data_IF_626977052244
#
_entry.id   IF_626977052244
#
_cell.length_a   1.000
_cell.length_b   1.000
_cell.length_c   1.000
_cell.angle_alpha   90.00
_cell.angle_beta   90.00
_cell.angle_gamma   90.00
#
_symmetry.space_group_name_H-M   'P 1'
#
loop_
_entity.id
_entity.type
_entity.pdbx_description
1 polymer ?
#
# COMPACT_ATOMS: atom_id res chain seq x y z
N UNK A 1 20.37 -9.68 -4.01
CA UNK A 1 21.48 -11.18 -4.74
C UNK A 1 20.45 -11.91 -5.37
N UNK A 2 19.54 -11.53 -6.59
CA UNK A 2 18.57 -12.55 -7.18
C UNK A 2 19.02 -13.97 -6.71
N UNK A 3 17.75 -14.70 -6.48
CA UNK A 3 18.16 -16.20 -5.92
C UNK A 3 18.78 -16.97 -6.90
N UNK A 4 17.99 -16.92 -8.32
CA UNK A 4 18.72 -17.41 -9.65
C UNK A 4 19.07 -17.00 -10.69
N UNK A 5 19.96 -16.80 -11.59
CA UNK A 5 20.69 -16.36 -12.79
C UNK A 5 18.99 -15.90 -13.36
N UNK A 6 18.50 -14.96 -14.16
CA UNK A 6 17.24 -14.27 -15.25
C UNK A 6 16.52 -14.27 -14.34
N UNK A 7 16.78 -14.21 -12.78
CA UNK A 7 15.78 -14.06 -12.32
C UNK A 7 14.09 -13.00 -12.88
N UNK A 8 14.63 -12.09 -12.69
CA UNK A 8 14.38 -11.02 -13.49
C UNK A 8 13.07 -11.22 -14.69
N UNK A 9 13.75 -11.68 -15.54
CA UNK A 9 13.52 -12.65 -16.71
C UNK A 9 11.83 -13.85 -16.58
N UNK A 10 12.33 -14.35 -15.29
CA UNK A 10 10.86 -15.06 -14.35
C UNK A 10 10.08 -14.26 -14.35
N UNK A 11 10.34 -12.81 -13.36
CA UNK A 11 9.10 -12.13 -12.85
C UNK A 11 8.27 -11.56 -14.17
N UNK A 12 9.04 -11.28 -15.24
CA UNK A 12 8.51 -10.85 -16.58
C UNK A 12 7.39 -11.74 -17.44
N UNK A 13 8.08 -12.91 -16.89
CA UNK A 13 7.18 -13.96 -17.92
C UNK A 13 5.66 -14.28 -16.87
N UNK A 14 6.12 -14.07 -15.55
CA UNK A 14 4.82 -14.00 -14.85
C UNK A 14 3.74 -13.28 -15.10
N UNK A 15 4.22 -12.23 -15.16
CA UNK A 15 3.56 -11.26 -15.63
C UNK A 15 2.94 -10.79 -16.54
N UNK A 16 3.18 -11.48 -17.42
CA UNK A 16 3.11 -11.82 -19.08
C UNK A 16 2.15 -12.28 -19.14
N UNK A 17 2.92 -13.43 -18.54
CA UNK A 17 1.48 -14.74 -18.53
C UNK A 17 0.04 -14.51 -17.80
N UNK A 18 0.58 -13.67 -16.63
CA UNK A 18 -1.30 -13.02 -15.76
C UNK A 18 -1.83 -12.38 -16.72
N UNK A 19 -1.26 -11.49 -17.41
CA UNK A 19 -2.04 -10.22 -18.06
C UNK A 19 -2.50 -10.60 -19.13
N UNK A 20 -1.92 -11.61 -20.05
CA UNK A 20 -2.78 -12.22 -21.05
C UNK A 20 -3.47 -12.94 -20.74
N UNK A 21 -3.71 -13.85 -19.73
CA UNK A 21 -4.50 -14.45 -19.49
C UNK A 21 -5.96 -13.99 -18.86
N UNK A 22 -7.15 -14.45 -19.33
CA UNK A 22 -8.39 -14.60 -18.77
C UNK A 22 -8.43 -15.31 -17.43
N UNK A 23 -7.97 -14.85 -16.82
CA UNK A 23 -8.22 -15.18 -15.03
C UNK A 23 -9.87 -15.48 -14.67
N UNK A 24 -10.28 -16.37 -14.35
CA UNK A 24 -11.46 -16.34 -13.76
C UNK A 24 -11.29 -15.27 -12.33
N UNK A 25 -11.14 -13.81 -12.39
CA UNK A 25 -11.54 -12.99 -11.06
C UNK A 25 -11.89 -11.56 -12.08
N UNK A 26 -12.07 -10.52 -11.21
CA UNK A 26 -12.92 -9.56 -11.71
C UNK A 26 -12.34 -8.63 -12.31
N UNK A 27 -10.83 -8.60 -11.97
CA UNK A 27 -9.69 -7.11 -12.70
C UNK A 27 -8.18 -7.85 -12.16
N UNK A 28 -7.49 -7.60 -13.32
CA UNK A 28 -5.66 -8.09 -13.07
C UNK A 28 -5.28 -6.21 -13.25
N UNK A 29 -4.42 -6.37 -12.28
CA UNK A 29 -3.91 -4.92 -12.34
C UNK A 29 -2.03 -5.46 -12.46
N UNK A 30 -1.81 -4.43 -13.55
CA UNK A 30 -0.09 -4.42 -13.40
C UNK A 30 0.86 -3.55 -12.34
N UNK A 31 1.50 -4.39 -11.55
CA UNK A 31 2.34 -3.92 -10.91
C UNK A 31 3.74 -4.17 -10.69
N UNK A 32 4.22 -4.58 -11.62
CA UNK A 32 5.38 -5.18 -12.18
C UNK A 32 5.79 -4.06 -13.10
N UNK A 33 5.35 -3.82 -14.24
CA UNK A 33 5.57 -2.21 -15.39
C UNK A 33 5.90 -1.13 -14.56
N UNK A 34 4.86 -0.36 -13.75
CA UNK A 34 4.99 0.24 -13.49
C UNK A 34 6.16 0.42 -12.10
N UNK A 35 6.59 -0.28 -11.15
CA UNK A 35 8.01 -0.65 -10.23
C UNK A 35 9.08 -0.65 -11.21
N UNK A 36 9.30 -1.75 -12.26
CA UNK A 36 10.01 -1.80 -12.90
C UNK A 36 10.56 -0.38 -13.57
N UNK A 37 9.91 0.33 -14.54
CA UNK A 37 10.07 1.54 -14.90
C UNK A 37 10.45 2.57 -14.35
N UNK A 38 9.54 2.85 -13.05
CA UNK A 38 10.39 3.68 -11.77
C UNK A 38 11.98 3.31 -11.35
N UNK A 39 12.61 2.47 -11.17
CA UNK A 39 13.52 1.66 -10.88
C UNK A 39 14.61 1.87 -11.86
N UNK A 40 14.15 1.92 -13.29
CA UNK A 40 15.17 2.06 -14.45
C UNK A 40 15.15 3.64 -14.49
N UNK A 41 14.19 4.10 -14.51
CA UNK A 41 14.11 5.79 -14.56
C UNK A 41 15.47 6.66 -13.31
N UNK A 42 15.26 5.87 -11.85
CA UNK A 42 15.85 6.39 -10.55
C UNK A 42 17.49 5.81 -11.22
N UNK A 43 18.03 4.83 -11.64
CA UNK A 43 19.00 4.25 -11.92
C UNK A 43 19.89 5.01 -13.46
N UNK A 44 19.20 5.80 -13.72
CA UNK A 44 20.02 6.54 -14.45
C UNK A 44 20.49 7.87 -14.36
N UNK A 45 20.30 8.13 -12.80
CA UNK A 45 20.37 8.99 -12.18
C UNK A 45 21.62 9.08 -11.15
N UNK A 46 20.92 7.88 -10.77
CA UNK A 46 21.93 7.27 -9.56
C UNK A 46 22.23 5.25 -9.89
N UNK A 47 23.05 4.88 -10.24
CA UNK A 47 23.36 3.69 -10.50
C UNK A 47 23.52 2.41 -9.25
N UNK A 48 23.06 2.85 -8.25
CA UNK A 48 23.56 2.20 -7.37
C UNK A 48 21.87 2.41 -6.76
N UNK A 49 20.96 2.52 -7.41
CA UNK A 49 19.36 2.71 -6.39
C UNK A 49 19.01 1.46 -6.72
N UNK A 50 18.51 1.23 -5.29
CA UNK A 50 17.74 0.24 -4.73
C UNK A 50 16.65 0.59 -4.18
N UNK A 51 15.11 0.03 -4.69
CA UNK A 51 13.96 0.37 -3.90
C UNK A 51 13.59 -0.30 -3.08
N UNK A 52 14.40 -1.07 -2.24
CA UNK A 52 14.12 -1.38 -0.95
C UNK A 52 15.50 -2.30 -0.78
N UNK A 53 14.85 -3.72 0.48
CA UNK A 53 16.43 -4.83 0.21
C UNK A 53 15.96 -6.03 -0.85
N UNK A 54 15.65 -5.39 -1.79
CA UNK A 54 15.13 -6.81 -3.18
C UNK A 54 14.28 -7.41 -3.47
N UNK A 55 13.11 -7.85 -1.21
CA UNK A 55 11.89 -8.35 -1.50
C UNK A 55 10.93 -7.55 -1.29
N UNK A 56 11.43 -6.59 -0.16
CA UNK A 56 10.67 -5.44 0.06
C UNK A 56 10.75 -3.92 -0.30
N UNK A 57 9.70 -3.66 -1.04
CA UNK A 57 9.59 -1.81 -1.76
C UNK A 57 9.80 -1.02 -0.44
N UNK A 58 10.48 0.59 -0.78
CA UNK A 58 10.82 0.99 0.10
C UNK A 58 9.89 2.26 -0.17
N UNK A 59 9.25 3.13 1.11
CA UNK A 59 8.01 4.25 0.78
C UNK A 59 7.54 4.14 -0.91
N UNK A 60 8.91 4.93 -1.60
CA UNK A 60 8.93 5.11 -3.23
C UNK A 60 8.10 3.89 -3.90
N UNK A 61 8.95 2.82 -3.52
CA UNK A 61 8.54 2.06 -4.30
C UNK A 61 6.61 1.09 -3.89
N UNK A 62 6.60 1.29 -2.55
CA UNK A 62 5.46 1.62 -1.97
C UNK A 62 4.19 2.41 -2.82
N UNK A 63 4.74 3.38 -2.84
CA UNK A 63 3.95 5.04 -3.63
C UNK A 63 3.63 4.23 -5.08
N UNK A 64 4.48 3.96 -5.53
CA UNK A 64 4.33 3.34 -7.29
C UNK A 64 3.53 2.18 -7.61
N UNK A 65 3.57 1.26 -6.16
CA UNK A 65 2.32 0.16 -6.46
C UNK A 65 0.86 0.92 -5.97
N UNK A 66 0.61 1.58 -4.97
CA UNK A 66 -0.17 2.44 -4.52
C UNK A 66 -0.85 3.23 -5.63
N UNK A 67 -0.06 4.21 -6.45
CA UNK A 67 -0.49 4.18 -7.46
C UNK A 67 -1.17 3.89 -8.97
N UNK A 68 -0.62 2.43 -8.81
CA UNK A 68 -1.13 1.42 -10.12
C UNK A 68 -2.15 0.96 -9.57
N UNK A 69 -2.07 0.55 -7.92
CA UNK A 69 -3.64 -0.17 -7.65
C UNK A 69 -4.99 1.03 -8.12
N UNK A 70 -4.60 2.12 -7.26
CA UNK A 70 -5.51 3.32 -7.63
C UNK A 70 -6.02 3.24 -8.93
N UNK A 71 -5.33 3.67 -9.68
CA UNK A 71 -5.38 3.62 -11.75
C UNK A 71 -6.26 2.92 -11.95
N UNK A 72 -5.79 1.59 -11.61
CA UNK A 72 -6.20 -0.30 -11.78
C UNK A 72 -7.63 -0.19 -11.10
N UNK A 73 -7.97 0.63 -10.39
CA UNK A 73 -9.40 0.53 -9.78
C UNK A 73 -10.42 1.46 -10.14
N UNK A 74 -9.73 2.24 -11.39
CA UNK A 74 -10.40 3.59 -11.98
C UNK A 74 -10.45 5.16 -10.87
N UNK A 75 -9.39 4.93 -9.93
CA UNK A 75 -9.12 5.82 -9.21
C UNK A 75 -8.21 7.03 -9.32
N UNK A 76 -8.31 7.94 -10.59
CA UNK A 76 -7.43 8.70 -11.38
C UNK A 76 -7.09 9.93 -10.36
N UNK A 77 -7.55 10.59 -9.81
CA UNK A 77 -7.61 11.64 -8.72
C UNK A 77 -6.60 10.99 -7.54
N UNK A 78 -6.81 10.08 -7.22
CA UNK A 78 -5.74 9.19 -5.91
C UNK A 78 -4.48 9.08 -6.61
N UNK A 79 -4.49 8.58 -7.86
CA UNK A 79 -3.23 7.89 -8.74
C UNK A 79 -2.24 8.89 -9.13
N UNK A 80 -3.18 10.53 -9.51
CA UNK A 80 -2.19 11.85 -10.08
C UNK A 80 -1.52 12.28 -9.14
N UNK A 81 -1.39 11.71 -7.38
CA UNK A 81 -0.66 12.05 -6.43
C UNK A 81 0.66 12.15 -6.40
N UNK A 82 1.34 13.27 -7.11
CA UNK A 82 2.67 12.65 -7.33
C UNK A 82 4.19 12.68 -6.03
N UNK A 83 3.58 13.34 -5.08
CA UNK A 83 3.85 13.00 -3.74
C UNK A 83 3.45 12.54 -2.52
N UNK A 84 3.99 11.47 -1.58
CA UNK A 84 3.51 11.06 -0.54
C UNK A 84 3.95 11.49 0.67
N UNK A 85 5.12 12.64 0.54
CA UNK A 85 5.74 13.37 1.61
C UNK A 85 4.81 14.16 1.92
N UNK A 86 4.23 15.44 1.00
CA UNK A 86 4.04 16.36 0.91
C UNK A 86 2.29 16.66 1.32
N UNK A 87 1.53 15.56 1.53
CA UNK A 87 0.38 15.94 1.86
C UNK A 87 0.24 17.45 2.71
N UNK A 88 -1.01 18.44 2.19
CA UNK A 88 -0.66 20.02 2.80
C UNK A 88 -0.81 19.79 4.17
N UNK A 89 -0.11 20.33 5.63
CA UNK A 89 -0.61 20.33 6.74
C UNK A 89 -2.26 20.28 7.21
N UNK A 90 -2.85 20.57 6.19
CA UNK A 90 -4.53 21.09 6.48
C UNK A 90 -5.30 19.65 5.61
N UNK A 91 -4.29 19.05 5.19
CA UNK A 91 -4.91 17.69 4.19
C UNK A 91 -6.01 16.59 5.19
N UNK A 92 -7.23 16.39 4.72
CA UNK A 92 -8.39 15.75 5.49
C UNK A 92 -7.74 14.61 6.18
N UNK A 93 -6.49 14.08 5.49
CA UNK A 93 -5.94 12.68 6.00
C UNK A 93 -4.85 13.18 6.79
N UNK A 94 -4.41 13.72 6.93
CA UNK A 94 -3.16 14.03 8.18
C UNK A 94 -3.74 13.72 9.34
N UNK A 95 -4.84 14.18 10.00
CA UNK A 95 -5.44 13.50 11.38
C UNK A 95 -5.59 12.34 11.49
N UNK A 96 -6.53 11.73 10.42
CA UNK A 96 -6.54 10.46 10.11
C UNK A 96 -5.72 9.16 10.15
N UNK A 97 -4.85 9.90 9.18
CA UNK A 97 -3.42 9.24 9.12
C UNK A 97 -3.16 7.91 10.43
N UNK A 98 -2.37 8.56 11.75
CA UNK A 98 -2.46 7.53 12.64
C UNK A 98 -3.60 6.48 12.72
N UNK A 99 -4.70 7.25 12.74
CA UNK A 99 -6.04 6.38 13.26
C UNK A 99 -5.81 5.11 12.07
N UNK A 100 -5.58 5.08 11.03
CA UNK A 100 -5.42 4.20 9.70
C UNK A 100 -4.69 3.31 10.06
N UNK A 101 -3.41 3.88 10.30
CA UNK A 101 -2.32 3.31 10.51
C UNK A 101 -2.30 1.94 11.71
N UNK A 102 -2.60 2.77 12.92
CA UNK A 102 -3.30 1.80 14.22
C UNK A 102 -4.03 0.66 13.50
N UNK A 103 -5.61 1.36 12.95
CA UNK A 103 -6.27 0.47 12.70
C UNK A 103 -5.71 -1.09 11.57
N UNK A 104 -4.79 -0.60 10.57
CA UNK A 104 -4.23 -1.38 10.08
C UNK A 104 -3.45 -2.37 10.50
N UNK A 105 -2.83 -1.64 11.63
CA UNK A 105 -1.43 -2.51 12.42
C UNK A 105 -2.41 -3.61 13.56
N UNK A 106 -3.19 -3.10 13.76
CA UNK A 106 -4.20 -3.96 15.05
C UNK A 106 -4.90 -5.29 14.24
N UNK A 107 -5.39 -4.70 13.04
CA UNK A 107 -6.06 -6.05 12.37
C UNK A 107 -5.15 -7.01 11.69
N UNK A 108 -4.22 -6.59 10.98
CA UNK A 108 -3.28 -6.80 10.11
C UNK A 108 -2.57 -8.24 11.35
N UNK A 109 -2.54 -7.91 12.44
CA UNK A 109 -1.82 -8.56 13.40
C UNK A 109 -2.52 -9.55 14.04
N UNK A 110 -3.80 -9.23 14.30
CA UNK A 110 -4.69 -10.31 14.33
C UNK A 110 -4.66 -11.64 13.17
N UNK A 111 -5.33 -11.01 12.26
CA UNK A 111 -5.23 -11.93 11.45
C UNK A 111 -4.32 -12.80 10.59
N UNK A 112 -2.79 -12.20 10.94
CA UNK A 112 -1.52 -12.92 10.93
C UNK A 112 -1.26 -14.34 11.79
N UNK A 113 -1.75 -13.94 13.42
CA UNK A 113 -1.69 -15.03 14.15
C UNK A 113 -3.06 -15.58 13.77
N UNK A 114 -4.40 -15.05 13.99
CA UNK A 114 -5.36 -16.19 13.11
C UNK A 114 -4.72 -17.32 12.29
N UNK A 115 -3.82 -17.03 11.31
CA UNK A 115 -3.50 -17.82 10.14
C UNK A 115 -2.20 -18.63 10.29
N UNK A 116 -1.74 -18.46 11.21
CA UNK A 116 -0.41 -19.09 11.75
C UNK A 116 0.73 -18.70 11.17
N UNK A 117 0.64 -17.22 10.93
CA UNK A 117 1.85 -16.86 9.83
C UNK A 117 2.57 -15.89 10.83
N UNK A 118 2.58 -15.31 11.88
CA UNK A 118 3.13 -14.60 13.01
C UNK A 118 3.72 -15.55 14.06
N UNK A 119 4.87 -15.42 14.29
CA UNK A 119 5.35 -16.22 15.69
C UNK A 119 5.06 -15.83 16.46
N UNK A 120 4.29 -16.70 17.75
CA UNK A 120 4.05 -15.73 18.88
C UNK A 120 4.66 -15.07 19.79
N UNK A 121 4.42 -14.25 19.59
CA UNK A 121 4.70 -12.68 20.62
C UNK A 121 4.51 -13.41 22.06
N UNK A 122 5.19 -12.92 22.95
CA UNK A 122 5.01 -12.69 24.27
C UNK A 122 3.65 -11.54 24.82
N UNK A 123 2.94 -11.29 23.82
CA UNK A 123 1.84 -10.53 24.03
C UNK A 123 1.09 -10.72 23.04
N UNK A 124 0.18 -11.72 22.74
CA UNK A 124 -1.34 -12.28 21.94
C UNK A 124 -1.91 -11.06 21.74
N UNK A 125 -1.85 -11.04 20.20
CA UNK A 125 -3.01 -9.98 19.57
C UNK A 125 -4.42 -9.99 19.84
N UNK A 126 -5.41 -9.27 20.20
CA UNK A 126 -6.62 -9.41 20.25
C UNK A 126 -7.03 -10.55 19.23
N UNK A 127 -8.30 -11.27 19.83
CA UNK A 127 -8.77 -12.41 19.00
C UNK A 127 -8.95 -11.76 17.00
N UNK A 128 -9.54 -12.68 16.37
CA UNK A 128 -9.54 -11.62 14.80
C UNK A 128 -11.43 -11.19 14.99
N UNK A 129 -12.22 -11.50 15.53
CA UNK A 129 -13.78 -10.97 16.27
C UNK A 129 -13.20 -9.46 17.00
N UNK A 130 -12.23 -9.89 18.01
CA UNK A 130 -11.99 -8.49 18.67
C UNK A 130 -11.74 -7.40 17.88
N UNK A 131 -10.37 -7.48 17.22
CA UNK A 131 -9.72 -7.12 15.99
C UNK A 131 -10.94 -6.42 14.80
N UNK A 132 -12.07 -7.23 14.60
CA UNK A 132 -13.20 -7.01 13.36
C UNK A 132 -13.79 -5.63 14.33
N UNK A 133 -14.57 -5.95 15.54
CA UNK A 133 -14.95 -5.11 15.79
C UNK A 133 -14.25 -3.62 16.49
N UNK A 134 -13.35 -3.64 16.47
CA UNK A 134 -12.22 -2.57 16.89
C UNK A 134 -11.88 -1.80 15.91
N UNK A 135 -11.84 -2.60 14.47
CA UNK A 135 -11.37 -2.13 13.36
C UNK A 135 -12.56 -1.55 12.49
N UNK A 136 -13.91 -2.09 13.19
CA UNK A 136 -14.77 -1.27 12.48
C UNK A 136 -15.31 -0.04 13.39
N UNK A 137 -15.11 0.17 14.58
CA UNK A 137 -15.05 1.04 15.22
C UNK A 137 -14.51 2.58 14.60
N UNK A 138 -12.85 1.82 15.03
CA UNK A 138 -12.14 3.11 14.38
C UNK A 138 -12.51 3.49 12.86
N UNK A 139 -13.31 2.64 12.05
CA UNK A 139 -13.18 3.48 10.37
C UNK A 139 -14.29 4.29 10.75
N UNK A 140 -15.03 4.41 11.68
CA UNK A 140 -15.80 5.25 11.91
C UNK A 140 -15.65 6.77 12.36
N UNK A 141 -14.22 6.72 13.18
CA UNK A 141 -14.09 7.50 13.70
C UNK A 141 -13.24 8.32 12.63
N UNK A 142 -12.25 7.67 11.80
CA UNK A 142 -11.86 7.82 10.74
C UNK A 142 -12.46 8.34 10.14
N UNK A 143 -13.69 8.27 9.54
CA UNK A 143 -14.77 8.87 8.33
C UNK A 143 -15.23 10.17 9.27
N UNK A 144 -15.31 10.01 10.20
CA UNK A 144 -15.97 11.60 10.89
C UNK A 144 -15.03 12.20 10.58
N UNK A 145 -13.34 12.28 11.12
CA UNK A 145 -12.08 12.87 11.07
C UNK A 145 -11.84 13.23 9.73
N UNK A 146 -12.29 12.80 8.78
CA UNK A 146 -12.41 12.86 7.40
C UNK A 146 -13.62 14.27 6.78
N UNK A 147 -14.33 13.48 7.13
CA UNK A 147 -15.91 14.60 7.00
C UNK A 147 -15.58 16.12 7.83
N UNK A 148 -15.57 16.13 8.79
CA UNK A 148 -15.02 16.77 9.59
C UNK A 148 -14.34 18.26 8.97
N UNK A 149 -13.20 18.03 8.65
CA UNK A 149 -12.21 18.48 7.73
C UNK A 149 -12.63 19.07 6.57
N UNK A 150 -13.33 18.08 5.80
CA UNK A 150 -13.71 18.23 4.41
C UNK A 150 -14.71 19.68 4.72
N UNK A 151 -15.61 19.53 5.55
CA UNK A 151 -16.90 20.56 5.78
C UNK A 151 -16.23 22.04 6.49
N UNK A 152 -14.99 22.19 6.99
CA UNK A 152 -14.72 23.30 7.58
C UNK A 152 -13.68 24.07 7.35
N UNK A 153 -13.91 24.78 6.11
CA UNK A 153 -12.76 25.58 5.41
C UNK A 153 -11.98 26.69 6.20
N UNK A 154 -12.11 26.79 7.42
CA UNK A 154 -11.37 27.50 8.29
C UNK A 154 -10.48 26.68 8.73
N UNK A 155 -10.02 25.57 8.69
CA UNK A 155 -8.77 24.94 9.04
C UNK A 155 -7.92 24.71 7.80
N UNK A 156 -7.88 25.36 6.60
CA UNK A 156 -7.39 26.02 5.02
C UNK A 156 -6.55 27.16 5.27
N UNK A 157 -6.01 27.66 6.06
CA UNK A 157 -5.48 28.48 6.37
C UNK A 157 -3.75 28.24 7.00
#
# INVERSE_FOLDING_TARGET
KAPYNNYDQVLENYSTWILQNELQVDRVIDLHTPLKKDIFQQRLSNPAYEYGDSVHPNNRGHFILAQAILKGLNAPRAAALTDYSNLPINHPLTDAMPLILKRHKNFSAAWREHVGHAKPKKESAPSREEATIQAEAMEAEILHSIRFRSTNPHFSR
#
